data_IF_359062312313
#
_entry.id   IF_359062312313
#
_cell.length_a   1.000
_cell.length_b   1.000
_cell.length_c   1.000
_cell.angle_alpha   90.00
_cell.angle_beta   90.00
_cell.angle_gamma   90.00
#
_symmetry.space_group_name_H-M   'P 1'
#
loop_
_entity.id
_entity.type
_entity.pdbx_description
1 polymer ?
#
# COMPACT_ATOMS: atom_id res chain seq x y z
N UNK A 1 -12.25 8.32 19.83
CA UNK A 1 -12.48 8.59 18.56
C UNK A 1 -11.47 7.80 17.32
N UNK A 2 -10.19 7.91 17.53
CA UNK A 2 -9.37 6.72 17.42
C UNK A 2 -9.07 5.24 17.53
N UNK A 3 -10.22 5.01 19.30
CA UNK A 3 -9.67 3.42 19.65
C UNK A 3 -11.05 3.01 18.89
N UNK A 4 -12.26 3.73 18.74
CA UNK A 4 -13.26 3.76 17.73
C UNK A 4 -13.11 3.07 16.69
N UNK A 5 -11.97 3.75 15.79
CA UNK A 5 -11.91 3.60 14.46
C UNK A 5 -10.95 1.80 14.39
N UNK A 6 -10.37 2.11 15.18
CA UNK A 6 -9.23 0.85 15.33
C UNK A 6 -10.46 -0.57 16.03
N UNK A 7 -11.20 -0.61 16.66
CA UNK A 7 -12.13 -1.45 16.79
C UNK A 7 -12.98 -2.26 15.83
N UNK A 8 -13.13 -1.57 14.91
CA UNK A 8 -14.25 -1.84 13.94
C UNK A 8 -13.54 -2.39 12.83
N UNK A 9 -11.98 -1.81 12.79
CA UNK A 9 -11.41 -2.37 11.60
C UNK A 9 -10.49 -3.43 11.26
N UNK A 10 -11.32 -4.39 10.30
CA UNK A 10 -11.04 -5.55 9.90
C UNK A 10 -9.61 -6.41 9.97
N UNK A 11 -8.92 -5.75 9.13
CA UNK A 11 -7.35 -5.35 9.37
C UNK A 11 -6.97 -5.78 11.22
N UNK A 12 -7.26 -4.63 11.81
CA UNK A 12 -6.72 -4.57 12.89
C UNK A 12 -7.21 -6.41 13.94
N UNK A 13 -8.37 -6.56 13.52
CA UNK A 13 -9.25 -8.05 14.35
C UNK A 13 -8.02 -8.97 13.41
N UNK A 14 -7.66 -9.41 12.13
CA UNK A 14 -6.69 -9.75 11.82
C UNK A 14 -5.48 -10.32 12.27
N UNK A 15 -4.81 -8.57 12.99
CA UNK A 15 -3.47 -8.84 13.26
C UNK A 15 -3.51 -9.10 15.11
N UNK A 16 -4.95 -8.87 15.69
CA UNK A 16 -5.06 -9.64 16.87
C UNK A 16 -5.70 -10.64 17.51
N UNK A 17 -5.84 -11.68 15.63
CA UNK A 17 -5.95 -12.79 15.69
C UNK A 17 -7.65 -13.02 16.24
N UNK A 18 -8.70 -11.91 15.96
CA UNK A 18 -9.49 -12.25 16.52
C UNK A 18 -10.53 -12.73 15.90
N UNK A 19 -10.27 -12.89 13.59
CA UNK A 19 -10.59 -13.45 13.29
C UNK A 19 -9.44 -13.71 12.28
N UNK A 20 -9.61 -14.87 11.50
CA UNK A 20 -8.81 -15.88 10.94
C UNK A 20 -8.13 -15.06 9.72
N UNK A 21 -7.13 -15.76 9.31
CA UNK A 21 -6.43 -15.30 8.11
C UNK A 21 -5.18 -16.27 7.77
N UNK A 22 -5.24 -16.33 6.60
CA UNK A 22 -3.99 -17.27 5.67
C UNK A 22 -2.74 -15.71 5.70
N UNK A 23 -2.36 -16.15 6.46
CA UNK A 23 -0.87 -15.25 7.25
C UNK A 23 0.23 -15.78 6.36
N UNK A 24 1.07 -15.64 5.66
CA UNK A 24 2.30 -16.09 4.78
C UNK A 24 3.14 -15.11 5.07
N UNK A 25 3.39 -14.19 6.29
CA UNK A 25 4.38 -13.19 6.62
C UNK A 25 4.21 -12.69 7.90
N UNK A 26 4.88 -12.39 8.79
CA UNK A 26 4.47 -11.91 10.37
C UNK A 26 6.19 -11.60 10.73
N UNK A 27 6.15 -10.43 11.23
CA UNK A 27 7.49 -10.08 12.23
C UNK A 27 6.42 -8.94 13.49
N UNK A 28 7.16 -7.96 14.01
CA UNK A 28 6.85 -7.04 14.86
C UNK A 28 5.85 -6.12 14.59
N UNK A 29 6.30 -5.34 13.25
CA UNK A 29 5.79 -4.72 12.98
C UNK A 29 4.51 -4.60 11.44
N UNK A 30 5.09 -5.60 10.71
CA UNK A 30 4.23 -5.70 9.63
C UNK A 30 3.73 -7.18 9.73
N UNK A 31 2.65 -7.51 8.88
CA UNK A 31 2.04 -8.86 8.29
C UNK A 31 1.62 -8.61 6.72
N UNK A 32 1.48 -10.33 6.72
CA UNK A 32 1.00 -10.01 5.19
C UNK A 32 -0.21 -11.73 5.58
N UNK A 33 -1.13 -11.28 4.78
CA UNK A 33 -1.66 -12.28 4.51
C UNK A 33 -2.61 -12.18 2.79
N UNK A 34 -3.42 -13.69 2.60
CA UNK A 34 -3.89 -13.59 1.18
C UNK A 34 -5.05 -12.78 1.52
N UNK A 35 -5.56 -12.27 0.55
CA UNK A 35 -6.52 -11.57 0.14
C UNK A 35 -8.08 -12.98 0.26
N UNK A 36 -9.01 -12.91 0.40
CA UNK A 36 -9.99 -13.85 0.16
C UNK A 36 -10.91 -13.12 -0.80
N UNK A 37 -10.44 -12.05 -1.74
CA UNK A 37 -10.95 -11.80 -3.27
C UNK A 37 -10.33 -11.87 -3.72
N UNK A 38 -9.45 -13.27 -4.44
CA UNK A 38 -8.24 -13.18 -5.13
C UNK A 38 -8.59 -12.21 -6.52
N UNK A 39 -7.57 -11.59 -6.47
CA UNK A 39 -8.40 -10.66 -8.23
C UNK A 39 -7.16 -11.10 -8.93
N UNK A 40 -6.00 -12.01 -8.65
CA UNK A 40 -5.22 -12.94 -9.38
C UNK A 40 -4.98 -14.13 -8.66
N UNK A 41 -4.05 -15.58 -9.24
CA UNK A 41 -4.05 -16.20 -8.06
C UNK A 41 -2.81 -16.34 -6.81
N UNK A 42 -2.65 -15.78 -6.24
CA UNK A 42 -1.87 -15.45 -5.02
C UNK A 42 -2.01 -14.11 -4.60
N UNK A 43 -3.01 -13.15 -4.90
CA UNK A 43 -3.02 -11.93 -4.20
C UNK A 43 -2.81 -12.28 -2.71
N UNK A 44 -1.84 -11.25 -2.37
CA UNK A 44 -1.27 -10.98 -1.48
C UNK A 44 -1.65 -9.80 -0.58
N UNK A 45 -2.07 -9.62 0.43
CA UNK A 45 -1.91 -7.65 1.16
C UNK A 45 -0.96 -7.67 2.03
N UNK A 46 -0.01 -6.49 2.24
CA UNK A 46 1.13 -6.55 3.42
C UNK A 46 0.56 -5.56 3.82
N UNK A 47 0.48 -5.24 5.48
CA UNK A 47 -0.03 -4.14 6.41
C UNK A 47 0.90 -3.82 7.05
N UNK A 48 0.58 -2.98 7.89
CA UNK A 48 2.18 -2.25 8.98
C UNK A 48 0.69 -2.85 10.17
N UNK A 49 1.42 -3.42 11.47
CA UNK A 49 0.21 -3.64 12.76
C UNK A 49 -0.63 -2.62 13.31
N UNK A 50 0.46 -1.13 13.07
CA UNK A 50 0.05 -0.08 13.40
C UNK A 50 -0.90 0.10 12.51
N UNK A 51 -2.35 0.79 12.84
CA UNK A 51 -3.33 1.45 12.20
C UNK A 51 -2.86 2.65 11.74
N UNK A 52 -3.04 2.93 10.48
CA UNK A 52 -2.86 4.47 9.90
C UNK A 52 -3.75 4.03 8.41
N UNK A 53 -4.62 5.01 8.27
CA UNK A 53 -5.79 4.82 7.25
C UNK A 53 -5.31 4.79 6.12
N UNK A 54 -4.19 5.28 5.23
CA UNK A 54 -3.39 5.42 4.05
C UNK A 54 -2.43 5.39 4.07
N UNK A 55 -1.52 5.77 2.44
CA UNK A 55 -0.26 6.06 2.48
C UNK A 55 0.21 7.48 2.71
N UNK A 56 -0.97 8.46 3.19
CA UNK A 56 -0.51 9.92 3.34
C UNK A 56 -0.47 10.04 4.94
N UNK A 57 -0.48 8.85 5.51
CA UNK A 57 -0.29 8.84 6.94
C UNK A 57 0.47 7.82 7.65
N UNK A 58 0.81 6.80 6.78
CA UNK A 58 1.98 5.89 7.42
C UNK A 58 3.40 6.97 7.88
N UNK A 59 3.80 6.85 8.64
CA UNK A 59 5.36 7.21 8.78
C UNK A 59 6.30 6.72 7.68
N UNK A 60 7.29 7.48 7.52
CA UNK A 60 8.65 7.14 6.42
C UNK A 60 8.76 6.06 7.19
N UNK A 61 9.32 5.91 8.06
CA UNK A 61 9.95 4.53 8.62
C UNK A 61 9.47 2.79 8.36
N UNK A 62 7.97 2.73 8.52
CA UNK A 62 6.86 2.19 8.93
C UNK A 62 6.86 1.62 7.28
N UNK A 63 6.72 3.03 6.36
CA UNK A 63 6.97 2.78 5.02
C UNK A 63 7.71 2.05 4.85
N UNK A 64 9.03 2.54 4.90
CA UNK A 64 10.40 1.73 4.19
C UNK A 64 10.06 0.69 4.95
N UNK A 65 9.76 0.14 6.11
CA UNK A 65 9.74 -1.63 6.47
C UNK A 65 8.93 -2.19 5.62
N UNK A 66 7.58 -1.76 5.41
CA UNK A 66 6.69 -2.17 5.01
C UNK A 66 6.84 -2.84 3.14
N UNK A 67 7.51 -1.18 2.94
CA UNK A 67 7.91 -1.45 1.45
C UNK A 67 8.78 -2.98 0.88
N UNK A 68 10.15 -3.12 2.02
CA UNK A 68 11.03 -3.73 2.02
C UNK A 68 10.43 -5.38 2.10
N UNK A 69 9.68 -5.43 2.89
CA UNK A 69 8.61 -7.01 2.94
C UNK A 69 7.90 -7.35 1.67
N UNK A 70 7.22 -6.12 1.22
CA UNK A 70 6.70 -6.40 -0.12
C UNK A 70 7.19 -6.62 -1.57
N UNK A 71 8.65 -6.13 -1.41
CA UNK A 71 9.61 -6.63 -2.14
C UNK A 71 10.10 -8.39 -2.12
N UNK A 72 10.24 -8.57 -0.77
CA UNK A 72 10.75 -9.58 -0.83
C UNK A 72 9.83 -10.93 -1.06
N UNK A 73 8.55 -10.61 -0.72
CA UNK A 73 7.30 -11.13 -0.92
C UNK A 73 6.88 -11.69 -2.06
N UNK A 74 6.99 -10.13 -3.21
CA UNK A 74 6.69 -10.16 -4.66
C UNK A 74 7.80 -11.27 -5.05
N UNK A 75 9.22 -11.06 -4.86
CA UNK A 75 10.34 -12.44 -5.27
C UNK A 75 9.65 -13.44 -5.33
N UNK A 76 9.60 -13.92 -4.05
CA UNK A 76 8.69 -15.33 -3.28
C UNK A 76 8.04 -16.00 -3.96
N UNK A 77 6.57 -15.03 -4.54
CA UNK A 77 5.67 -15.31 -5.28
C UNK A 77 5.99 -15.42 -6.46
N UNK A 78 6.53 -14.46 -6.98
CA UNK A 78 6.52 -15.00 -8.50
C UNK A 78 7.47 -16.21 -8.87
N UNK A 79 8.37 -16.43 -7.81
CA UNK A 79 8.96 -17.86 -7.88
C UNK A 79 8.23 -18.86 -7.59
N UNK A 80 7.86 -19.22 -6.82
CA UNK A 80 6.78 -20.46 -6.08
C UNK A 80 5.58 -20.33 -6.35
N UNK A 81 4.85 -19.49 -7.29
CA UNK A 81 3.55 -19.50 -8.08
C UNK A 81 3.62 -19.30 -9.71
N UNK A 82 5.42 -19.41 -10.26
CA UNK A 82 5.83 -19.18 -11.85
C UNK A 82 4.70 -18.02 -12.52
N UNK A 83 4.75 -16.95 -11.58
CA UNK A 83 4.24 -15.72 -12.11
C UNK A 83 4.84 -15.21 -13.07
N UNK A 84 4.61 -14.44 -14.39
CA UNK A 84 5.09 -14.12 -15.33
C UNK A 84 5.65 -12.22 -14.73
N UNK A 85 4.96 -12.08 -14.28
CA UNK A 85 4.61 -10.53 -13.28
C UNK A 85 4.36 -10.54 -12.43
N UNK A 86 4.78 -8.79 -11.66
CA UNK A 86 3.72 -8.70 -10.99
C UNK A 86 3.42 -7.45 -10.88
N UNK A 87 1.69 -7.14 -10.28
CA UNK A 87 1.39 -5.65 -10.03
C UNK A 87 1.88 -5.62 -8.36
N UNK A 88 2.22 -4.03 -8.24
CA UNK A 88 2.46 -4.11 -6.54
C UNK A 88 1.31 -2.29 -6.25
N UNK A 89 0.04 -2.19 -5.73
CA UNK A 89 -0.53 -1.45 -5.86
C UNK A 89 -0.84 -1.20 -4.24
N UNK A 90 -1.46 0.27 -3.69
CA UNK A 90 -2.29 0.27 -3.09
C UNK A 90 -3.15 1.89 -3.02
N UNK A 91 -4.03 1.73 -2.93
CA UNK A 91 -5.36 2.38 -3.12
C UNK A 91 -5.46 3.58 -2.07
N UNK A 92 -5.52 4.70 -1.85
CA UNK A 92 -5.48 5.95 -1.21
C UNK A 92 -7.20 6.58 -1.80
N UNK A 93 -7.83 6.57 -0.48
CA UNK A 93 -9.51 7.08 -0.29
C UNK A 93 -10.29 6.26 -1.18
N UNK A 94 -11.52 6.27 -1.03
CA UNK A 94 -12.71 5.76 -1.87
C UNK A 94 -12.64 5.83 -3.51
N UNK A 95 -12.14 7.08 -3.80
CA UNK A 95 -12.30 7.33 -4.74
C UNK A 95 -11.03 6.75 -5.57
N UNK A 96 -10.13 6.22 -5.17
CA UNK A 96 -9.12 5.46 -5.69
C UNK A 96 -9.34 4.43 -5.51
N UNK A 97 -10.82 3.99 -4.87
CA UNK A 97 -10.77 2.34 -4.82
C UNK A 97 -10.71 1.66 -3.10
N UNK A 98 -10.19 2.70 -2.66
CA UNK A 98 -9.64 2.06 -1.28
C UNK A 98 -10.90 1.44 -0.50
N UNK A 99 -10.95 0.15 -0.05
CA UNK A 99 -12.48 -0.27 0.75
C UNK A 99 -12.12 -0.79 1.82
N UNK A 100 -10.90 -0.52 2.54
CA UNK A 100 -10.52 -0.76 3.92
C UNK A 100 -9.65 0.71 4.56
N UNK A 101 -9.99 0.73 5.50
CA UNK A 101 -9.32 2.77 5.73
C UNK A 101 -8.38 1.78 6.94
N UNK A 102 -7.33 0.81 6.44
CA UNK A 102 -6.46 0.64 6.94
C UNK A 102 -4.96 0.56 6.08
N UNK A 103 -3.70 0.70 5.54
CA UNK A 103 -2.93 1.11 5.05
C UNK A 103 -2.68 0.18 4.26
N UNK A 104 -2.54 -0.73 3.40
CA UNK A 104 -1.97 -1.87 2.76
C UNK A 104 -1.61 -1.98 1.28
N UNK A 105 -0.98 -2.79 1.12
CA UNK A 105 -0.09 -2.74 -0.27
C UNK A 105 -0.78 -4.15 -0.69
N UNK A 106 -1.29 -4.05 -2.22
CA UNK A 106 -1.52 -5.18 -2.79
C UNK A 106 -0.46 -5.59 -3.60
N UNK A 107 -0.16 -7.02 -3.24
CA UNK A 107 1.10 -8.04 -4.39
C UNK A 107 -0.13 -8.62 -5.00
N UNK A 108 -0.08 -8.57 -6.54
CA UNK A 108 -0.93 -8.94 -7.60
C UNK A 108 -0.20 -9.40 -8.00
N UNK A 109 0.27 -11.16 -8.36
CA UNK A 109 1.17 -12.25 -9.58
C UNK A 109 0.34 -11.74 -10.97
N UNK A 110 0.94 -12.14 -11.52
CA UNK A 110 0.49 -11.59 -13.31
C UNK A 110 0.97 -13.00 -13.80
N UNK A 111 -0.42 -14.23 -14.60
CA UNK A 111 0.14 -15.27 -15.44
C UNK A 111 -0.10 -14.76 -16.63
N UNK A 112 -1.15 -13.98 -16.72
CA UNK A 112 -1.53 -13.29 -18.34
C UNK A 112 -1.89 -12.33 -18.13
N UNK A 113 -2.07 -11.32 -19.47
CA UNK A 113 -2.15 -9.99 -19.87
C UNK A 113 -3.70 -9.70 -19.60
N UNK A 114 -4.56 -10.63 -19.63
CA UNK A 114 -5.89 -9.92 -19.60
C UNK A 114 -6.66 -10.58 -18.48
N UNK A 115 -5.89 -11.18 -17.41
CA UNK A 115 -7.03 -11.74 -16.02
C UNK A 115 -7.01 -10.34 -15.50
N UNK A 116 -6.08 -9.10 -15.48
CA UNK A 116 -6.87 -8.61 -14.58
C UNK A 116 -6.26 -7.38 -15.41
N UNK A 117 -7.65 -5.98 -15.74
CA UNK A 117 -7.40 -4.83 -16.33
C UNK A 117 -7.17 -3.68 -15.58
N UNK A 118 -6.05 -2.78 -16.25
CA UNK A 118 -5.69 -1.65 -15.78
C UNK A 118 -5.83 -0.71 -16.65
N UNK A 119 -7.00 -0.41 -16.80
CA UNK A 119 -7.05 1.32 -18.08
C UNK A 119 -6.32 2.60 -17.47
N UNK A 120 -6.12 3.15 -18.40
CA UNK A 120 -6.07 4.81 -18.44
C UNK A 120 -7.06 5.29 -19.34
N UNK A 121 -7.34 6.18 -18.93
CA UNK A 121 -7.93 7.80 -19.53
C UNK A 121 -6.52 8.80 -19.98
N UNK A 122 -6.64 8.36 -21.70
CA UNK A 122 -5.49 9.56 -21.86
C UNK A 122 -6.03 11.27 -21.79
N UNK A 123 -5.58 11.92 -21.10
CA UNK A 123 -5.84 12.96 -21.10
C UNK A 123 -5.10 14.06 -21.44
N UNK A 124 -4.02 14.03 -22.18
CA UNK A 124 -2.84 14.50 -22.97
C UNK A 124 -2.96 15.56 -23.45
N UNK A 125 -4.61 15.74 -24.04
CA UNK A 125 -4.80 16.46 -24.98
C UNK A 125 -5.72 18.22 -24.07
N UNK A 126 -6.19 17.41 -22.60
CA UNK A 126 -6.85 18.65 -21.60
C UNK A 126 -5.46 18.84 -20.41
N UNK A 127 -4.90 18.59 -20.80
CA UNK A 127 -3.69 18.65 -19.29
C UNK A 127 -2.72 19.78 -19.67
N UNK A 128 -2.62 21.21 -19.37
CA UNK A 128 -1.29 22.06 -19.30
C UNK A 128 -0.26 21.46 -18.37
N UNK A 129 0.80 20.69 -19.03
CA UNK A 129 1.98 20.14 -18.28
C UNK A 129 2.89 20.91 -17.57
N UNK A 130 2.99 22.75 -17.88
CA UNK A 130 3.47 23.28 -17.27
C UNK A 130 2.65 24.10 -15.93
N UNK A 131 1.49 24.15 -16.09
CA UNK A 131 0.81 24.61 -15.28
C UNK A 131 0.87 23.49 -13.98
N UNK A 132 0.31 22.35 -13.96
CA UNK A 132 0.83 21.16 -13.13
C UNK A 132 2.11 21.19 -13.00
N UNK A 133 3.20 20.87 -13.57
CA UNK A 133 4.51 21.33 -13.10
C UNK A 133 4.83 22.39 -12.10
N UNK A 134 4.64 23.64 -12.67
CA UNK A 134 4.43 24.70 -11.53
C UNK A 134 4.11 24.41 -10.01
N UNK A 135 2.27 23.82 -10.13
CA UNK A 135 1.71 23.30 -8.75
C UNK A 135 2.52 22.69 -8.29
N UNK A 136 3.07 20.95 -8.69
CA UNK A 136 3.59 20.35 -7.97
C UNK A 136 5.28 20.54 -7.46
N UNK A 137 5.84 21.53 -7.91
CA UNK A 137 7.19 22.21 -7.78
C UNK A 137 7.48 23.31 -6.47
N UNK A 138 6.25 23.57 -6.29
CA UNK A 138 6.24 24.92 -5.42
C UNK A 138 6.35 24.68 -3.93
N UNK A 139 7.55 24.89 -3.87
CA UNK A 139 8.68 24.34 -2.80
C UNK A 139 8.24 24.66 -1.37
N UNK A 140 7.14 24.94 -0.88
CA UNK A 140 6.81 25.31 0.29
C UNK A 140 6.17 24.34 1.30
N UNK A 141 5.92 22.95 0.55
CA UNK A 141 6.09 21.66 1.38
C UNK A 141 6.94 20.71 1.26
N UNK A 142 7.65 20.61 0.82
CA UNK A 142 8.48 19.61 0.49
C UNK A 142 9.91 20.35 1.64
N UNK A 143 10.59 21.68 1.65
CA UNK A 143 10.92 22.30 2.55
C UNK A 143 10.82 21.88 4.27
N UNK A 144 9.27 22.02 4.78
CA UNK A 144 9.08 21.65 5.83
C UNK A 144 9.33 20.03 6.17
N UNK A 145 9.49 19.49 5.02
CA UNK A 145 9.54 17.70 5.98
C UNK A 145 11.18 17.48 6.08
N UNK A 146 11.69 18.14 5.05
CA UNK A 146 13.29 18.03 5.19
C UNK A 146 14.24 18.88 6.75
N UNK A 147 13.24 19.94 7.08
CA UNK A 147 14.10 20.99 8.14
C UNK A 147 13.41 20.44 9.35
N UNK A 148 12.41 19.49 9.81
CA UNK A 148 11.64 18.64 10.73
C UNK A 148 12.79 17.55 10.80
N UNK A 149 13.36 17.24 9.73
CA UNK A 149 14.51 15.83 10.47
C UNK A 149 16.12 16.21 10.71
N UNK A 150 16.55 17.90 10.54
CA UNK A 150 17.67 18.94 10.66
C UNK A 150 18.07 18.80 11.86
N UNK A 151 16.62 18.96 12.65
CA UNK A 151 16.35 19.66 14.21
C UNK A 151 16.02 18.13 14.70
N UNK A 152 16.25 17.29 14.54
CA UNK A 152 16.40 16.27 15.47
C UNK A 152 17.67 15.27 15.65
N UNK A 153 18.76 15.70 15.34
CA UNK A 153 19.77 15.14 15.17
C UNK A 153 21.01 16.28 15.35
N UNK A 154 20.78 17.75 16.52
CA UNK A 154 21.57 18.55 16.97
C UNK A 154 21.52 18.26 18.43
#
# INVERSE_FOLDING_TARGET
MEEEKMSDCIFCKIINKEIPGKIVYEDDECMAFLDLSQATYGHTLVIPKKHYANILEVDDETLAHVMKIVKNLANQIVEKLDAKGVNVLTNTNEVAGQTVHHFHIHILPRYDENELKIEFTDHSNDVDLDEVYKKIKNKKRCENIFLKERKLFK
#
